data_IF_866585436494
#
_entry.id   IF_866585436494
#
_cell.length_a   1.000
_cell.length_b   1.000
_cell.length_c   1.000
_cell.angle_alpha   90.00
_cell.angle_beta   90.00
_cell.angle_gamma   90.00
#
_symmetry.space_group_name_H-M   'P 1'
#
loop_
_entity.id
_entity.type
_entity.pdbx_description
1 polymer ?
#
# COMPACT_ATOMS: atom_id res chain seq x y z
N UNK A 1 0.04 11.81 -14.27
CA UNK A 1 -0.98 13.19 -13.95
C UNK A 1 -0.41 13.62 -12.61
N UNK A 2 -0.40 12.37 -11.62
CA UNK A 2 -0.14 12.58 -10.20
C UNK A 2 0.81 13.48 -9.76
N UNK A 3 2.36 13.43 -11.01
CA UNK A 3 3.78 13.55 -10.82
C UNK A 3 3.98 15.52 -10.70
N UNK A 4 3.04 16.06 -11.23
CA UNK A 4 2.77 17.40 -11.34
C UNK A 4 1.73 18.38 -10.68
N UNK A 5 1.34 17.55 -9.85
CA UNK A 5 -0.29 18.10 -8.81
C UNK A 5 0.64 19.21 -7.61
N UNK A 6 1.74 18.70 -7.20
CA UNK A 6 2.54 19.43 -6.47
C UNK A 6 3.20 20.24 -7.04
N UNK A 7 3.68 20.66 -8.10
CA UNK A 7 4.32 21.49 -8.72
C UNK A 7 3.35 23.20 -8.73
N UNK A 8 4.07 24.26 -9.18
CA UNK A 8 3.44 25.56 -9.40
C UNK A 8 2.33 25.26 -10.52
N UNK A 9 0.86 25.89 -9.87
CA UNK A 9 -0.30 25.70 -10.19
C UNK A 9 -0.78 24.19 -10.65
N UNK A 10 0.17 23.15 -10.00
CA UNK A 10 -0.57 21.50 -10.17
C UNK A 10 -2.45 21.50 -9.13
N UNK A 11 -2.32 22.17 -8.35
CA UNK A 11 -3.62 21.93 -7.71
C UNK A 11 -4.82 22.96 -8.38
N UNK A 12 -4.43 24.09 -8.79
CA UNK A 12 -4.95 25.10 -10.04
C UNK A 12 -5.46 23.60 -11.37
N UNK A 13 -4.47 23.32 -12.00
CA UNK A 13 -4.78 22.39 -12.71
C UNK A 13 -5.54 21.12 -12.79
N UNK A 14 -5.31 20.23 -11.59
CA UNK A 14 -6.62 19.48 -11.17
C UNK A 14 -7.99 19.88 -10.76
N UNK A 15 -8.05 21.20 -10.05
CA UNK A 15 -9.27 21.49 -9.95
C UNK A 15 -9.88 21.79 -11.45
N UNK A 16 -9.71 22.59 -11.98
CA UNK A 16 -9.52 22.62 -13.88
C UNK A 16 -10.42 21.10 -14.65
N UNK A 17 -9.52 20.40 -14.27
CA UNK A 17 -9.62 18.59 -15.29
C UNK A 17 -10.87 18.24 -14.07
N UNK A 18 -10.80 18.17 -13.09
CA UNK A 18 -11.66 17.78 -12.35
C UNK A 18 -12.89 18.06 -12.29
N UNK A 19 -12.89 20.14 -12.97
CA UNK A 19 -14.10 20.90 -12.52
C UNK A 19 -14.73 20.65 -11.25
N UNK A 20 -14.10 20.74 -10.21
CA UNK A 20 -14.05 20.60 -8.49
C UNK A 20 -12.70 20.80 -7.83
N UNK A 21 -13.14 21.03 -6.25
CA UNK A 21 -11.95 20.96 -5.50
C UNK A 21 -11.97 19.71 -4.47
N UNK A 22 -12.42 18.56 -5.41
CA UNK A 22 -12.52 17.62 -4.47
C UNK A 22 -12.38 16.32 -5.18
N UNK A 23 -11.48 15.32 -4.75
CA UNK A 23 -11.80 13.75 -5.53
C UNK A 23 -12.72 13.75 -4.71
N UNK A 24 -13.62 12.87 -5.81
CA UNK A 24 -14.67 12.18 -5.16
C UNK A 24 -14.92 10.25 -6.08
N UNK A 25 -14.92 9.58 -5.34
CA UNK A 25 -15.00 7.76 -5.35
C UNK A 25 -16.90 7.05 -5.09
N UNK A 26 -16.60 6.36 -5.99
CA UNK A 26 -18.24 6.10 -6.19
C UNK A 26 -17.62 5.12 -5.08
N UNK A 27 -18.55 4.72 -3.57
CA UNK A 27 -18.60 3.52 -2.80
C UNK A 27 -19.69 2.23 -3.76
N UNK A 28 -18.87 1.32 -3.64
CA UNK A 28 -19.43 -0.16 -3.94
C UNK A 28 -20.93 -0.60 -3.87
N UNK A 29 -20.55 -0.41 -2.22
CA UNK A 29 -21.51 -1.76 -1.48
C UNK A 29 -22.21 -0.47 -0.07
N UNK A 30 -22.80 -1.12 0.68
CA UNK A 30 -23.10 -0.35 2.12
C UNK A 30 -22.79 -0.72 2.94
N UNK A 31 -21.63 -1.67 2.95
CA UNK A 31 -20.89 -2.32 3.93
C UNK A 31 -19.40 -1.38 3.66
N UNK A 32 -18.98 -0.75 2.64
CA UNK A 32 -18.03 -0.23 2.18
C UNK A 32 -18.34 1.31 2.56
N UNK A 33 -19.40 2.00 2.92
CA UNK A 33 -19.94 3.21 3.51
C UNK A 33 -19.67 3.23 4.54
N UNK A 34 -19.92 2.24 5.51
CA UNK A 34 -19.74 2.02 7.14
C UNK A 34 -18.38 2.72 6.93
N UNK A 35 -17.32 2.82 6.68
CA UNK A 35 -15.96 2.82 6.80
C UNK A 35 -15.15 3.55 6.01
N UNK A 36 -15.65 4.03 4.78
CA UNK A 36 -14.82 5.15 3.66
C UNK A 36 -15.45 6.50 3.20
N UNK A 37 -14.29 7.46 3.52
CA UNK A 37 -15.08 8.45 2.73
C UNK A 37 -15.22 8.44 1.38
N UNK A 38 -15.90 8.78 1.00
CA UNK A 38 -16.18 8.75 -0.62
C UNK A 38 -16.11 10.60 -1.24
N UNK A 39 -15.82 11.39 -0.43
CA UNK A 39 -15.21 12.76 -0.87
C UNK A 39 -13.87 13.26 -0.19
N UNK A 40 -12.89 13.51 -0.82
CA UNK A 40 -11.66 14.40 0.35
C UNK A 40 -11.46 15.50 -1.11
N UNK A 41 -10.91 16.68 -0.49
CA UNK A 41 -9.91 17.73 -0.63
C UNK A 41 -8.55 16.99 -1.80
N UNK A 42 -9.16 17.67 -2.99
CA UNK A 42 -7.79 18.08 -4.00
C UNK A 42 -6.86 17.99 -3.37
N UNK A 43 -6.27 18.73 -2.28
CA UNK A 43 -5.13 19.06 -1.46
C UNK A 43 -4.73 17.96 -1.05
N UNK A 44 -5.46 16.90 -0.45
CA UNK A 44 -4.77 15.80 -0.08
C UNK A 44 -3.50 15.24 -0.78
N UNK A 45 -4.39 14.96 -2.26
CA UNK A 45 -3.28 14.52 -3.38
C UNK A 45 -2.33 15.51 -3.77
N UNK A 46 -2.26 16.59 -3.20
CA UNK A 46 -1.12 17.29 -3.29
C UNK A 46 -0.33 17.16 -2.32
N UNK A 47 -0.42 17.26 -0.89
CA UNK A 47 0.52 16.81 0.45
C UNK A 47 1.17 15.23 0.23
N UNK A 48 -0.06 14.53 -0.58
CA UNK A 48 0.78 13.06 -0.53
C UNK A 48 1.88 13.12 -1.51
N UNK A 49 1.39 13.84 -2.96
CA UNK A 49 3.01 13.75 -3.81
C UNK A 49 3.86 14.53 -3.11
N UNK A 50 4.01 15.59 -2.38
CA UNK A 50 5.16 16.29 -1.88
C UNK A 50 5.61 15.14 -0.59
N UNK A 51 5.22 14.50 0.02
CA UNK A 51 5.35 13.61 0.90
C UNK A 51 6.41 12.31 0.24
N UNK A 52 5.77 11.11 -0.56
CA UNK A 52 6.05 10.94 -1.51
C UNK A 52 7.90 11.15 -2.42
N UNK A 53 7.72 12.63 -3.16
CA UNK A 53 9.06 12.86 -3.29
C UNK A 53 10.01 13.38 -2.56
N UNK A 54 9.62 13.60 -0.93
CA UNK A 54 10.64 14.27 -0.26
C UNK A 54 10.82 13.03 0.71
N UNK A 55 10.81 11.82 0.68
CA UNK A 55 10.84 10.98 1.45
C UNK A 55 11.23 8.86 0.90
N UNK A 56 10.44 9.34 -0.29
CA UNK A 56 10.44 7.63 -1.01
C UNK A 56 11.68 7.67 -1.91
N UNK A 57 12.99 7.79 -1.42
CA UNK A 57 14.27 7.65 -1.73
C UNK A 57 15.28 7.25 -1.18
N UNK A 58 16.40 6.45 -1.28
CA UNK A 58 17.24 5.35 -0.96
C UNK A 58 17.67 6.31 0.36
N UNK A 59 17.74 7.57 0.62
CA UNK A 59 18.48 7.68 1.80
C UNK A 59 17.35 7.45 3.18
N UNK A 60 16.23 7.55 2.83
CA UNK A 60 15.39 7.33 3.84
C UNK A 60 15.17 5.81 4.16
N UNK A 61 15.17 5.07 2.84
CA UNK A 61 14.94 3.77 2.59
C UNK A 61 16.32 2.80 3.57
N UNK A 62 17.54 3.16 3.43
CA UNK A 62 18.73 2.95 3.81
C UNK A 62 18.79 3.39 5.73
N UNK A 63 17.81 3.95 6.11
CA UNK A 63 17.84 4.13 7.51
C UNK A 63 16.66 2.84 8.32
N UNK A 64 16.24 2.41 7.38
CA UNK A 64 15.24 1.23 7.62
C UNK A 64 15.70 -0.07 7.82
N UNK A 65 16.32 -0.49 9.27
CA UNK A 65 17.03 -1.56 9.75
C UNK A 65 16.08 -2.70 10.41
N UNK A 66 14.96 -2.12 10.61
CA UNK A 66 13.89 -3.50 11.52
C UNK A 66 13.25 -4.26 10.45
N UNK A 67 12.80 -5.69 10.85
CA UNK A 67 12.24 -6.56 10.04
C UNK A 67 10.97 -6.29 9.46
N UNK A 68 11.37 -6.61 7.67
CA UNK A 68 9.91 -5.89 7.58
C UNK A 68 9.46 -7.03 6.78
N UNK A 69 8.24 -7.04 6.44
CA UNK A 69 7.17 -7.78 5.42
C UNK A 69 6.49 -7.13 4.54
N UNK A 70 6.92 -7.67 2.96
CA UNK A 70 5.97 -6.57 2.16
C UNK A 70 5.00 -7.83 2.04
N UNK A 71 3.40 -7.64 1.60
CA UNK A 71 2.93 -8.36 1.02
C UNK A 71 2.02 -7.97 -0.09
N UNK A 72 1.84 -8.10 -1.00
CA UNK A 72 1.25 -7.54 -2.43
C UNK A 72 0.04 -8.93 -3.07
N UNK A 73 -0.41 -8.05 -4.00
CA UNK A 73 -1.39 -8.98 -5.05
C UNK A 73 -0.44 -9.27 -6.33
N UNK A 74 -0.12 -10.19 -6.64
CA UNK A 74 1.12 -10.54 -7.77
C UNK A 74 0.35 -12.17 -7.97
N UNK A 75 -0.20 -12.31 -9.30
CA UNK A 75 -0.09 -13.71 -9.63
C UNK A 75 0.36 -13.58 -10.89
N UNK A 76 0.52 -13.09 -11.61
CA UNK A 76 1.39 -12.57 -13.28
C UNK A 76 0.82 -11.16 -14.12
N UNK A 77 1.57 -11.06 -14.56
CA UNK A 77 1.64 -9.69 -15.49
C UNK A 77 0.46 -8.95 -15.42
N UNK A 78 -0.77 -9.79 -16.15
CA UNK A 78 -1.97 -9.75 -16.89
C UNK A 78 -2.50 -9.49 -14.90
N UNK A 79 -2.59 -10.19 -14.22
CA UNK A 79 -3.68 -10.69 -12.68
C UNK A 79 -2.66 -9.97 -11.60
N UNK A 80 -2.87 -8.36 -11.97
CA UNK A 80 -2.05 -8.31 -10.20
C UNK A 80 -2.53 -6.76 -9.68
N UNK A 81 -2.16 -6.55 -8.91
CA UNK A 81 -2.55 -5.38 -8.16
C UNK A 81 -2.70 -3.88 -9.34
N UNK A 82 -4.00 -3.17 -9.60
CA UNK A 82 -3.83 -2.07 -10.84
C UNK A 82 -3.87 -0.74 -10.03
N UNK A 83 -3.54 -0.71 -8.60
CA UNK A 83 -3.72 0.18 -7.94
C UNK A 83 -2.27 0.81 -7.58
N UNK A 84 -1.54 -0.18 -7.33
CA UNK A 84 -0.20 0.09 -6.40
C UNK A 84 0.86 -0.61 -7.24
N UNK A 85 1.77 -0.03 -7.70
CA UNK A 85 2.43 -0.98 -8.85
C UNK A 85 3.71 -1.72 -7.69
N UNK A 86 3.44 -3.25 -8.15
CA UNK A 86 4.38 -4.41 -8.02
C UNK A 86 6.05 -4.25 -7.72
N UNK A 87 5.99 -3.84 -9.25
CA UNK A 87 7.62 -3.38 -9.17
C UNK A 87 8.21 -2.19 -8.56
N UNK A 88 7.12 -1.41 -7.58
CA UNK A 88 8.14 -0.17 -6.95
C UNK A 88 8.05 -0.88 -5.29
N UNK A 89 7.19 -1.60 -5.46
CA UNK A 89 6.77 -2.64 -3.69
C UNK A 89 8.73 -3.25 -3.71
N UNK A 90 8.43 -3.93 -4.41
CA UNK A 90 10.08 -4.83 -4.64
C UNK A 90 11.19 -3.94 -5.23
N UNK A 91 11.31 -2.98 -5.67
CA UNK A 91 12.18 -1.92 -5.56
C UNK A 91 12.68 -1.26 -4.67
N UNK A 92 11.61 -0.81 -3.65
CA UNK A 92 11.63 -0.15 -2.33
C UNK A 92 12.37 -0.96 -1.39
N UNK A 93 11.54 -2.59 -1.39
CA UNK A 93 12.05 -3.31 -0.57
C UNK A 93 14.02 -4.12 -0.86
N UNK A 94 14.09 -3.58 -1.40
CA UNK A 94 15.55 -3.57 -2.16
C UNK A 94 16.20 -2.66 -1.63
N UNK A 95 16.02 -1.67 -1.56
CA UNK A 95 16.86 -0.47 -0.61
C UNK A 95 16.49 -0.44 0.68
N UNK A 96 15.93 -1.07 1.58
CA UNK A 96 15.86 -1.44 2.96
C UNK A 96 17.22 -1.66 2.93
N UNK A 97 17.71 -1.02 3.94
CA UNK A 97 19.18 -1.25 5.25
C UNK A 97 18.44 -2.68 5.87
N UNK A 98 17.47 -3.39 5.89
CA UNK A 98 16.92 -4.44 6.67
C UNK A 98 17.75 -5.34 6.49
N UNK A 99 18.69 -6.26 6.88
CA UNK A 99 19.31 -7.76 6.41
C UNK A 99 18.09 -8.72 5.75
N UNK A 100 18.88 -9.00 4.91
CA UNK A 100 17.89 -9.69 4.25
C UNK A 100 17.36 -11.24 4.72
N UNK A 101 18.10 -11.47 5.90
CA UNK A 101 17.39 -12.44 6.94
C UNK A 101 15.91 -12.33 7.45
N UNK A 102 15.80 -10.81 7.44
CA UNK A 102 14.87 -9.95 8.32
C UNK A 102 13.72 -9.66 7.03
N UNK A 103 14.22 -9.44 6.40
CA UNK A 103 12.82 -8.98 5.15
C UNK A 103 12.70 -9.70 4.49
N UNK A 104 11.24 -9.62 3.61
CA UNK A 104 10.46 -10.70 3.12
C UNK A 104 9.67 -10.00 2.30
N UNK A 105 9.33 -10.39 0.84
CA UNK A 105 8.67 -9.70 -0.11
C UNK A 105 7.64 -10.85 -0.60
N UNK A 106 6.56 -10.78 -0.08
CA UNK A 106 5.38 -12.16 -0.25
C UNK A 106 4.05 -11.77 -1.37
N UNK A 107 3.87 -12.89 -2.36
CA UNK A 107 3.19 -12.33 -3.55
C UNK A 107 1.63 -13.32 -2.91
N UNK A 108 0.46 -12.50 -2.73
CA UNK A 108 -0.59 -13.10 -2.27
C UNK A 108 -1.34 -13.61 -3.69
N UNK A 109 -1.24 -14.63 -4.04
CA UNK A 109 -1.52 -14.65 -6.19
C UNK A 109 -3.43 -14.67 -5.87
N UNK A 110 -3.74 -15.19 -4.88
CA UNK A 110 -5.35 -15.08 -4.79
C UNK A 110 -6.17 -14.00 -4.43
N UNK A 111 -5.50 -13.39 -3.53
CA UNK A 111 -6.07 -12.06 -3.31
C UNK A 111 -6.96 -11.29 -4.01
N UNK A 112 -6.51 -11.17 -5.24
CA UNK A 112 -7.81 -10.55 -6.35
C UNK A 112 -8.05 -9.45 -5.82
N UNK A 113 -7.51 -8.30 -4.98
CA UNK A 113 -7.76 -6.94 -4.42
C UNK A 113 -6.36 -6.44 -3.65
N UNK A 114 -6.47 -5.16 -4.25
CA UNK A 114 -5.34 -4.26 -3.46
C UNK A 114 -5.35 -4.18 -1.46
N UNK A 115 -6.78 -4.15 -1.53
CA UNK A 115 -6.64 -4.47 0.18
C UNK A 115 -6.75 -5.65 0.76
N UNK A 116 -5.53 -5.85 0.89
CA UNK A 116 -4.99 -7.27 1.45
C UNK A 116 -5.64 -8.04 2.67
N UNK A 117 -5.82 -7.13 3.65
CA UNK A 117 -5.98 -7.17 4.74
C UNK A 117 -7.31 -7.34 4.76
N UNK A 118 -8.54 -6.97 4.37
CA UNK A 118 -9.59 -6.15 4.32
C UNK A 118 -10.88 -7.56 4.39
N UNK A 119 -11.56 -7.72 5.59
CA UNK A 119 -12.28 -8.67 5.72
C UNK A 119 -13.64 -8.30 4.16
N UNK A 120 -13.71 -7.32 4.11
CA UNK A 120 -15.02 -6.47 2.95
C UNK A 120 -14.11 -7.43 1.17
N UNK A 121 -12.62 -6.81 1.17
CA UNK A 121 -12.76 -7.37 -0.06
C UNK A 121 -11.56 -8.35 -0.39
N UNK A 122 -10.81 -8.83 0.40
CA UNK A 122 -9.50 -9.66 0.05
C UNK A 122 -10.27 -11.17 0.25
N UNK A 123 -10.12 -11.73 -1.15
CA UNK A 123 -10.81 -13.20 -1.16
C UNK A 123 -9.35 -14.35 -1.00
N UNK A 124 -8.51 -13.67 0.19
CA UNK A 124 -7.63 -15.03 0.77
C UNK A 124 -7.18 -14.33 1.60
N UNK A 125 -7.61 -13.93 2.63
CA UNK A 125 -7.14 -13.43 4.34
C UNK A 125 -6.63 -14.32 4.96
N UNK A 126 -6.97 -16.24 4.56
CA UNK A 126 -6.29 -17.14 5.51
C UNK A 126 -4.50 -17.14 5.01
N UNK A 127 -4.29 -16.67 3.40
CA UNK A 127 -3.06 -16.39 2.82
C UNK A 127 -1.98 -15.39 3.72
N UNK A 128 -3.07 -14.41 3.63
CA UNK A 128 -2.47 -13.27 4.51
C UNK A 128 -2.31 -13.76 5.79
N UNK A 129 -3.44 -13.94 6.71
CA UNK A 129 -2.73 -13.92 8.39
C UNK A 129 -1.82 -15.26 7.88
N UNK A 130 -1.81 -16.34 7.46
CA UNK A 130 -0.59 -17.27 7.56
C UNK A 130 0.86 -16.73 7.34
N UNK A 131 0.89 -15.88 5.90
CA UNK A 131 2.07 -14.78 5.97
C UNK A 131 2.43 -13.92 6.91
N UNK A 132 1.72 -13.74 7.84
CA UNK A 132 1.74 -12.57 9.21
C UNK A 132 2.20 -13.59 9.87
N UNK A 133 1.61 -14.80 10.10
CA UNK A 133 2.00 -15.55 11.33
C UNK A 133 3.42 -16.25 11.21
N UNK A 134 3.91 -16.83 9.96
CA UNK A 134 4.82 -17.10 9.62
C UNK A 134 6.38 -16.00 9.68
N UNK A 135 5.66 -14.95 9.40
CA UNK A 135 7.32 -13.60 9.73
C UNK A 135 6.98 -13.68 11.73
N UNK A 136 6.34 -13.76 12.01
CA UNK A 136 5.96 -13.10 13.48
C UNK A 136 7.05 -14.20 13.78
N UNK A 137 6.50 -15.39 13.73
CA UNK A 137 7.51 -16.85 14.65
C UNK A 137 9.10 -16.87 13.83
N UNK A 138 8.69 -16.93 12.45
CA UNK A 138 9.62 -17.39 11.44
C UNK A 138 11.12 -16.25 11.82
N UNK A 139 11.05 -15.11 11.65
CA UNK A 139 11.51 -13.48 11.67
C UNK A 139 11.89 -12.67 12.97
N UNK A 140 10.50 -12.88 13.54
CA UNK A 140 10.36 -11.92 14.57
C UNK A 140 10.81 -12.72 16.07
N UNK A 141 11.00 -14.48 15.94
CA UNK A 141 10.81 -15.13 16.90
C UNK A 141 10.11 -14.69 18.45
N UNK A 142 8.72 -14.52 17.84
CA UNK A 142 7.46 -14.74 18.79
C UNK A 142 6.85 -15.58 18.85
N UNK A 143 6.50 -16.06 20.37
CA UNK A 143 5.89 -17.51 20.32
C UNK A 143 4.30 -16.98 20.30
N UNK A 144 3.10 -17.76 19.65
CA UNK A 144 1.62 -17.44 20.15
C UNK A 144 1.61 -17.82 21.36
N UNK A 145 0.90 -17.01 22.06
CA UNK A 145 0.47 -16.79 23.40
C UNK A 145 -0.89 -18.22 23.55
N UNK A 146 -0.80 -19.35 23.91
CA UNK A 146 -1.64 -20.27 24.09
C UNK A 146 -2.72 -19.77 25.03
N UNK A 147 -3.58 -19.20 24.96
CA UNK A 147 -4.82 -19.45 25.60
C UNK A 147 -5.38 -20.33 26.24
N UNK A 148 -5.14 -20.60 27.54
CA UNK A 148 -5.87 -21.54 27.95
C UNK A 148 -7.39 -21.46 28.06
#
# INVERSE_FOLDING_TARGET
MVFIINNPWGLQFARLIKNSRFQSETIKSQEEEKYWYKVYRLEAVVQLQNLLESTMHKLTFDQIRQPVLNLYYYKNKQQQDSVVKVPAILKMHQELATAQRNKQAVAIPNANTHKLGSGIHAYDLPAVKNAINKFIVEVLKLSPVLNK
#
